data_IF_262075835749
#
_entry.id   IF_262075835749
#
_cell.length_a   1.000
_cell.length_b   1.000
_cell.length_c   1.000
_cell.angle_alpha   90.00
_cell.angle_beta   90.00
_cell.angle_gamma   90.00
#
_symmetry.space_group_name_H-M   'P 1'
#
loop_
_entity.id
_entity.type
_entity.pdbx_description
1 polymer ?
#
# COMPACT_ATOMS: atom_id res chain seq x y z
N UNK A 1 -23.89 -13.09 17.66
CA UNK A 1 -24.18 -11.56 17.52
C UNK A 1 -25.32 -11.16 16.80
N UNK A 2 -26.38 -10.77 17.73
CA UNK A 2 -27.20 -10.67 16.30
C UNK A 2 -27.14 -9.14 16.14
N UNK A 3 -27.26 -9.08 14.60
CA UNK A 3 -27.13 -7.85 14.32
C UNK A 3 -28.30 -7.33 14.42
N UNK A 4 -28.26 -5.93 14.96
CA UNK A 4 -29.56 -5.12 15.32
C UNK A 4 -29.92 -4.76 13.68
N UNK A 5 -31.28 -5.04 13.44
CA UNK A 5 -31.71 -4.64 12.81
C UNK A 5 -31.97 -3.43 12.14
N UNK A 6 -31.15 -2.85 11.30
CA UNK A 6 -31.26 -1.00 11.19
C UNK A 6 -32.27 -1.04 9.45
N UNK A 7 -33.17 -0.61 9.80
CA UNK A 7 -34.21 0.30 8.63
C UNK A 7 -33.99 1.60 9.02
N UNK A 8 -33.31 2.69 8.10
CA UNK A 8 -33.35 4.05 8.31
C UNK A 8 -35.20 4.22 8.25
N UNK A 9 -35.24 5.28 8.93
CA UNK A 9 -36.10 6.20 9.69
C UNK A 9 -37.39 4.84 10.18
N UNK A 10 -36.86 3.95 10.76
CA UNK A 10 -37.42 3.35 11.42
C UNK A 10 -36.58 2.95 13.33
N UNK A 11 -35.21 2.59 13.03
CA UNK A 11 -34.82 2.44 14.29
C UNK A 11 -33.69 3.32 14.71
N UNK A 12 -33.74 4.52 14.17
CA UNK A 12 -32.73 5.66 14.67
C UNK A 12 -33.03 6.32 15.98
N UNK A 13 -32.02 6.57 16.42
CA UNK A 13 -32.47 7.07 18.27
C UNK A 13 -32.88 8.81 18.65
N UNK A 14 -33.40 9.38 17.14
CA UNK A 14 -34.37 10.74 17.70
C UNK A 14 -35.04 10.93 17.11
N UNK A 15 -36.32 11.57 17.45
CA UNK A 15 -37.07 12.00 16.43
C UNK A 15 -36.97 12.38 14.88
N UNK A 16 -37.09 12.39 14.04
CA UNK A 16 -36.67 12.69 12.96
C UNK A 16 -38.50 12.65 11.86
N UNK A 17 -38.21 13.93 11.62
CA UNK A 17 -39.51 13.89 10.67
C UNK A 17 -38.97 14.18 8.47
N UNK A 18 -39.67 13.18 8.22
CA UNK A 18 -39.60 13.29 6.86
C UNK A 18 -40.87 13.51 6.00
N UNK A 19 -40.64 13.97 4.62
CA UNK A 19 -41.36 13.98 3.73
C UNK A 19 -41.91 12.30 3.53
N UNK A 20 -43.11 12.35 3.10
CA UNK A 20 -43.57 10.63 2.80
C UNK A 20 -42.92 10.25 1.69
N UNK A 21 -42.43 11.21 0.44
CA UNK A 21 -41.30 10.58 -0.63
C UNK A 21 -40.01 10.15 -0.24
N UNK A 22 -39.96 11.03 0.66
CA UNK A 22 -38.40 10.67 0.91
C UNK A 22 -38.26 9.83 1.93
N UNK A 23 -39.31 9.16 2.95
CA UNK A 23 -39.63 7.91 3.36
C UNK A 23 -39.61 6.78 2.37
N UNK A 24 -40.58 6.96 1.68
CA UNK A 24 -40.73 5.90 0.73
C UNK A 24 -38.91 5.62 -0.21
N UNK A 25 -38.92 6.59 -1.09
CA UNK A 25 -37.35 6.23 -1.48
C UNK A 25 -36.13 5.33 -0.31
N UNK A 26 -36.18 6.35 1.30
CA UNK A 26 -35.44 5.31 1.43
C UNK A 26 -36.00 3.53 1.93
N UNK A 27 -36.68 3.11 2.19
CA UNK A 27 -37.07 1.82 1.97
C UNK A 27 -36.63 1.57 0.79
N UNK A 28 -36.44 2.08 -0.30
CA UNK A 28 -36.04 1.37 -1.72
C UNK A 28 -34.74 1.66 -1.73
N UNK A 29 -33.61 2.19 -0.57
CA UNK A 29 -32.41 2.31 -0.86
C UNK A 29 -31.80 1.02 0.10
N UNK A 30 -30.97 -0.10 -0.51
CA UNK A 30 -30.33 -1.01 -0.24
C UNK A 30 -29.22 -0.41 1.19
N UNK A 31 -29.08 0.03 2.04
CA UNK A 31 -27.94 0.11 2.72
C UNK A 31 -26.30 -0.78 2.43
N UNK A 32 -26.48 -1.40 1.46
CA UNK A 32 -25.14 -2.81 0.76
C UNK A 32 -25.61 -4.20 2.01
N UNK A 33 -26.83 -4.14 2.56
CA UNK A 33 -27.05 -5.11 3.58
C UNK A 33 -28.11 -6.50 2.42
N UNK A 34 -26.93 -7.39 2.55
CA UNK A 34 -27.60 -8.36 1.63
C UNK A 34 -29.18 -8.92 2.08
N UNK A 35 -29.33 -8.81 3.38
CA UNK A 35 -30.53 -9.10 4.07
C UNK A 35 -31.74 -7.70 4.20
N UNK A 36 -31.52 -6.83 3.10
CA UNK A 36 -32.22 -5.59 3.53
C UNK A 36 -33.98 -5.89 3.49
N UNK A 37 -33.94 -6.67 2.27
CA UNK A 37 -35.68 -6.74 2.14
C UNK A 37 -36.59 -7.68 3.40
N UNK A 38 -35.34 -8.71 3.75
CA UNK A 38 -35.60 -9.49 5.19
C UNK A 38 -35.66 -8.40 6.32
N UNK A 39 -35.02 -7.80 6.65
CA UNK A 39 -34.95 -6.71 7.76
C UNK A 39 -36.28 -5.82 7.40
N UNK A 40 -36.50 -5.38 6.29
CA UNK A 40 -37.77 -4.47 6.07
C UNK A 40 -39.10 -5.73 6.32
N UNK A 41 -39.19 -6.89 6.07
CA UNK A 41 -40.11 -7.58 6.22
C UNK A 41 -40.14 -7.91 7.74
N UNK A 42 -38.99 -8.20 8.70
CA UNK A 42 -38.74 -8.53 9.93
C UNK A 42 -39.40 -7.03 10.95
N UNK A 43 -39.84 -5.96 10.31
CA UNK A 43 -40.27 -4.77 10.69
C UNK A 43 -41.85 -4.66 10.32
N UNK A 44 -42.53 -5.38 11.38
CA UNK A 44 -44.07 -5.61 11.59
C UNK A 44 -44.60 -4.82 11.84
N UNK A 45 -46.02 -4.22 11.75
CA UNK A 45 -47.01 -3.76 12.09
C UNK A 45 -47.89 -3.92 13.26
N UNK A 46 -47.86 -3.63 14.43
CA UNK A 46 -48.35 -4.42 15.79
C UNK A 46 -50.13 -3.71 16.11
N UNK A 47 -49.81 -2.31 15.89
CA UNK A 47 -50.94 -1.91 16.47
C UNK A 47 -50.58 -0.11 15.78
N UNK A 48 -52.25 0.16 15.42
CA UNK A 48 -52.31 1.27 14.85
C UNK A 48 -53.26 2.27 15.72
N UNK A 49 -53.21 3.47 16.14
CA UNK A 49 -54.31 4.45 16.25
C UNK A 49 -54.28 5.66 16.16
N UNK A 50 -55.33 6.13 15.81
CA UNK A 50 -55.90 7.12 15.63
C UNK A 50 -55.87 8.19 16.37
N UNK A 51 -55.21 9.18 16.20
CA UNK A 51 -55.96 10.44 17.45
C UNK A 51 -56.53 11.85 16.85
N UNK A 52 -57.04 12.60 17.68
CA UNK A 52 -57.60 13.63 17.53
C UNK A 52 -57.39 14.76 18.99
N UNK A 53 -56.77 15.88 18.30
CA UNK A 53 -56.84 17.14 19.14
C UNK A 53 -57.92 17.37 19.23
N UNK A 54 -57.82 17.98 20.55
CA UNK A 54 -59.25 18.46 21.48
C UNK A 54 -58.53 20.22 21.76
N UNK A 55 -57.61 20.59 21.32
CA UNK A 55 -57.42 21.85 21.14
C UNK A 55 -58.36 22.80 20.31
N UNK A 56 -58.16 24.01 20.19
CA UNK A 56 -58.73 25.27 19.08
C UNK A 56 -58.84 24.78 17.84
N UNK A 57 -58.09 24.25 17.15
CA UNK A 57 -57.98 23.69 15.44
C UNK A 57 -57.90 22.57 15.88
N UNK A 58 -58.79 21.57 15.58
CA UNK A 58 -58.83 20.17 15.28
C UNK A 58 -58.31 19.48 14.27
N UNK A 59 -57.43 18.65 14.87
CA UNK A 59 -56.52 17.83 13.95
C UNK A 59 -56.37 16.12 14.47
N UNK A 60 -56.69 15.48 13.10
CA UNK A 60 -56.69 14.20 13.16
C UNK A 60 -54.63 13.51 12.95
N UNK A 61 -54.23 12.83 13.60
CA UNK A 61 -53.38 11.91 12.88
C UNK A 61 -52.99 10.61 13.23
N UNK A 62 -52.30 9.59 12.45
CA UNK A 62 -52.10 8.20 12.59
C UNK A 62 -50.68 7.98 13.25
N UNK A 63 -50.94 6.81 14.08
CA UNK A 63 -49.93 6.56 14.70
C UNK A 63 -49.57 5.18 14.53
N UNK A 64 -48.62 4.48 14.02
CA UNK A 64 -48.32 2.62 13.54
C UNK A 64 -47.29 2.22 14.14
N UNK A 65 -47.31 1.47 15.06
CA UNK A 65 -46.26 0.82 16.06
C UNK A 65 -45.39 -0.21 15.13
N UNK A 66 -44.20 0.21 14.91
CA UNK A 66 -43.62 -0.75 14.24
C UNK A 66 -42.71 -1.48 15.16
N UNK A 67 -42.47 -2.82 15.39
CA UNK A 67 -42.11 -3.71 16.21
C UNK A 67 -40.73 -4.52 15.49
N UNK A 68 -39.50 -4.07 15.41
CA UNK A 68 -38.57 -5.53 14.62
C UNK A 68 -38.17 -6.23 16.26
N UNK A 69 -37.15 -7.11 15.68
CA UNK A 69 -36.43 -8.09 16.89
C UNK A 69 -35.88 -7.41 17.52
N UNK A 70 -35.50 -6.19 17.47
CA UNK A 70 -34.48 -5.37 18.16
C UNK A 70 -34.85 -4.20 18.68
N UNK A 71 -35.91 -3.61 17.84
CA UNK A 71 -36.39 -2.53 18.21
C UNK A 71 -38.09 -2.04 17.86
N UNK A 72 -38.71 -1.14 18.69
CA UNK A 72 -40.25 -0.73 18.64
C UNK A 72 -40.07 0.73 18.42
N UNK A 73 -40.80 1.09 17.80
CA UNK A 73 -41.06 2.50 17.39
C UNK A 73 -42.20 2.73 16.94
N UNK A 74 -42.94 4.01 16.56
CA UNK A 74 -44.22 4.48 16.12
C UNK A 74 -44.02 5.50 15.13
N UNK A 75 -44.14 5.09 13.59
CA UNK A 75 -44.37 5.64 12.83
C UNK A 75 -45.99 6.58 12.67
N UNK A 76 -45.74 7.94 13.49
CA UNK A 76 -46.14 9.22 13.30
C UNK A 76 -46.98 9.80 11.89
N UNK A 77 -48.37 9.27 11.29
CA UNK A 77 -48.05 9.94 9.87
C UNK A 77 -49.02 11.08 9.77
N UNK A 78 -49.08 12.19 9.65
CA UNK A 78 -49.43 13.92 9.70
C UNK A 78 -49.73 14.50 8.38
N UNK A 79 -50.50 14.84 8.19
CA UNK A 79 -51.33 15.82 7.39
C UNK A 79 -51.23 17.46 7.49
N UNK A 80 -50.49 18.38 7.23
CA UNK A 80 -50.47 19.54 7.71
C UNK A 80 -50.87 20.67 6.18
N UNK A 81 -51.41 21.40 6.40
CA UNK A 81 -51.70 22.76 5.71
C UNK A 81 -51.54 24.15 6.41
N UNK A 82 -50.02 24.28 6.55
CA UNK A 82 -49.52 25.82 7.48
C UNK A 82 -48.09 26.22 6.67
N UNK A 83 -47.28 26.75 6.72
CA UNK A 83 -45.93 27.13 6.78
C UNK A 83 -45.39 26.41 7.16
N UNK A 84 -44.08 25.99 6.58
CA UNK A 84 -43.39 24.58 6.96
C UNK A 84 -42.80 25.34 8.79
N UNK A 85 -42.85 24.42 10.02
CA UNK A 85 -42.28 24.44 11.27
C UNK A 85 -40.84 24.08 10.99
N UNK A 86 -39.73 24.88 11.69
CA UNK A 86 -38.98 24.89 10.84
C UNK A 86 -37.85 23.78 12.19
N UNK A 87 -37.21 22.37 11.65
CA UNK A 87 -36.56 21.75 12.50
C UNK A 87 -36.03 22.44 13.83
N UNK A 88 -36.52 21.52 14.72
CA UNK A 88 -36.47 22.08 16.05
C UNK A 88 -34.47 21.21 16.28
N UNK A 89 -33.38 22.25 15.93
CA UNK A 89 -32.08 21.94 15.71
C UNK A 89 -31.91 22.44 17.55
N UNK A 90 -31.95 21.52 18.32
CA UNK A 90 -31.40 21.20 20.00
C UNK A 90 -29.95 21.37 20.16
N UNK A 91 -29.89 22.70 18.78
CA UNK A 91 -28.28 22.77 19.47
C UNK A 91 -27.95 24.46 18.78
N UNK A 92 -27.75 25.20 19.68
CA UNK A 92 -27.34 26.95 20.64
C UNK A 92 -27.06 26.95 21.67
N UNK A 93 -26.07 28.02 21.94
CA UNK A 93 -25.95 27.95 23.32
C UNK A 93 -26.96 29.70 23.58
N UNK A 94 -27.39 29.51 24.70
CA UNK A 94 -27.77 31.07 24.80
C UNK A 94 -27.02 32.18 24.79
N UNK A 95 -26.86 33.19 24.08
CA UNK A 95 -25.76 34.24 24.20
C UNK A 95 -26.83 35.44 24.95
N UNK A 96 -26.88 35.75 26.00
CA UNK A 96 -27.78 36.96 26.50
C UNK A 96 -27.36 38.23 26.51
N UNK A 97 -28.03 39.01 25.08
CA UNK A 97 -27.93 40.73 25.43
C UNK A 97 -29.08 40.92 25.55
N UNK A 98 -29.74 41.60 26.45
CA UNK A 98 -31.02 42.68 26.73
C UNK A 98 -30.70 43.60 26.20
N UNK A 99 -32.01 44.32 25.83
CA UNK A 99 -32.16 45.79 25.16
C UNK A 99 -33.91 45.63 25.28
N UNK A 100 -34.57 46.01 26.66
CA UNK A 100 -35.79 46.88 26.69
C UNK A 100 -35.98 47.72 25.92
N UNK A 101 -37.13 47.38 24.63
CA UNK A 101 -38.34 48.82 24.53
C UNK A 101 -39.38 47.75 24.18
N UNK A 102 -40.73 48.29 24.72
CA UNK A 102 -42.02 47.94 24.95
C UNK A 102 -42.40 48.34 23.57
N UNK A 103 -42.74 47.57 22.94
CA UNK A 103 -44.17 47.95 21.83
C UNK A 103 -45.17 46.34 21.64
N UNK A 104 -46.34 46.41 22.65
CA UNK A 104 -47.39 45.50 21.86
C UNK A 104 -48.01 46.30 20.62
N UNK A 105 -47.88 45.35 19.87
CA UNK A 105 -48.51 45.85 18.48
C UNK A 105 -48.77 44.40 18.13
N UNK A 106 -50.13 44.09 17.65
CA UNK A 106 -50.19 42.66 17.18
C UNK A 106 -50.18 42.66 15.73
N UNK A 107 -48.90 42.47 14.97
CA UNK A 107 -48.56 42.48 13.11
C UNK A 107 -49.00 40.59 13.29
N UNK A 108 -50.74 40.64 13.38
CA UNK A 108 -51.12 39.54 12.33
C UNK A 108 -51.15 39.96 11.00
N UNK A 109 -49.74 40.54 10.66
CA UNK A 109 -49.74 40.85 9.06
C UNK A 109 -50.07 39.38 8.33
N UNK A 110 -51.36 39.12 7.66
CA UNK A 110 -51.73 38.51 6.44
C UNK A 110 -50.67 38.61 5.30
N UNK A 111 -49.86 37.61 5.63
CA UNK A 111 -49.57 36.91 4.15
C UNK A 111 -50.31 35.90 3.24
N UNK A 112 -51.26 36.64 2.81
CA UNK A 112 -52.10 35.78 1.00
C UNK A 112 -51.36 34.15 1.21
N UNK A 113 -53.03 33.64 1.21
CA UNK A 113 -53.27 32.40 1.31
C UNK A 113 -52.43 32.42 -0.91
N UNK A 114 -51.77 31.39 -0.99
CA UNK A 114 -51.20 30.78 -2.05
C UNK A 114 -50.22 30.34 -1.99
N UNK A 115 -50.17 28.86 -2.79
CA UNK A 115 -48.63 28.15 -2.81
C UNK A 115 -47.89 27.69 -1.61
N UNK A 116 -48.51 27.40 -0.40
CA UNK A 116 -47.93 26.33 0.45
C UNK A 116 -48.57 25.54 0.74
N UNK A 117 -47.45 24.24 -0.48
CA UNK A 117 -47.53 23.16 -0.70
C UNK A 117 -47.66 22.29 0.44
N UNK A 118 -48.55 21.32 0.18
CA UNK A 118 -49.34 20.23 1.42
C UNK A 118 -48.00 19.64 1.95
N UNK A 119 -47.89 19.74 3.25
CA UNK A 119 -46.73 18.63 3.93
C UNK A 119 -47.33 17.36 4.18
N UNK A 120 -47.12 16.48 3.75
CA UNK A 120 -47.14 15.51 4.44
C UNK A 120 -46.06 14.25 4.63
N UNK A 121 -45.86 14.09 6.06
CA UNK A 121 -45.22 14.07 6.96
C UNK A 121 -45.24 13.07 7.71
N UNK A 122 -43.88 12.43 7.88
CA UNK A 122 -43.83 11.20 8.64
C UNK A 122 -42.61 11.46 9.87
N UNK A 123 -43.77 10.83 11.33
CA UNK A 123 -42.23 11.13 11.79
C UNK A 123 -42.26 10.29 12.53
N UNK A 124 -40.79 9.53 12.62
CA UNK A 124 -40.66 8.27 13.88
C UNK A 124 -40.07 8.45 15.19
N UNK A 125 -40.42 7.63 16.01
CA UNK A 125 -40.68 7.91 17.13
C UNK A 125 -40.33 7.04 18.12
N UNK A 126 -39.83 7.00 19.74
CA UNK A 126 -40.14 6.27 20.46
C UNK A 126 -41.96 5.97 21.56
N UNK A 127 -42.11 5.21 21.66
CA UNK A 127 -43.48 5.15 22.74
C UNK A 127 -43.60 6.57 23.65
N UNK A 128 -42.26 6.99 24.19
CA UNK A 128 -42.60 7.92 25.55
C UNK A 128 -42.53 8.95 24.40
N UNK A 129 -42.06 9.55 23.43
CA UNK A 129 -41.86 10.57 22.87
C UNK A 129 -43.46 10.36 22.16
N UNK A 130 -43.95 9.71 21.26
CA UNK A 130 -45.11 9.43 21.36
C UNK A 130 -46.48 10.05 22.29
N UNK A 131 -46.05 9.94 23.69
CA UNK A 131 -46.63 10.06 24.62
C UNK A 131 -46.77 11.62 25.13
N UNK A 132 -45.66 12.12 25.35
CA UNK A 132 -45.57 13.44 25.20
C UNK A 132 -46.06 14.50 24.10
N UNK A 133 -45.92 14.05 22.56
CA UNK A 133 -46.89 14.87 21.39
C UNK A 133 -48.12 14.61 21.94
N UNK A 134 -48.41 13.82 22.21
CA UNK A 134 -50.41 12.99 22.53
C UNK A 134 -50.74 14.51 23.75
N UNK A 135 -49.98 14.59 24.95
CA UNK A 135 -49.88 15.02 26.36
C UNK A 135 -49.86 16.46 26.50
N UNK A 136 -48.99 16.84 25.56
CA UNK A 136 -48.75 18.41 24.91
C UNK A 136 -49.67 18.86 24.39
N UNK A 137 -50.59 18.48 23.64
CA UNK A 137 -51.11 18.80 22.39
C UNK A 137 -52.60 18.60 22.60
N UNK A 138 -52.93 17.47 23.73
CA UNK A 138 -54.21 17.19 24.16
C UNK A 138 -55.08 16.73 22.61
N UNK A 139 -53.68 15.91 22.22
CA UNK A 139 -54.65 14.52 21.52
C UNK A 139 -55.17 13.02 22.20
N UNK A 140 -56.36 12.97 21.82
CA UNK A 140 -56.65 11.79 22.76
C UNK A 140 -57.35 10.47 21.29
N UNK A 141 -57.54 9.45 21.92
CA UNK A 141 -57.89 8.00 21.34
C UNK A 141 -58.98 8.52 20.45
N UNK A 142 -59.03 8.17 19.16
CA UNK A 142 -60.23 8.22 18.30
C UNK A 142 -60.82 6.49 18.30
N UNK A 143 -59.55 6.20 17.80
CA UNK A 143 -60.02 4.53 17.61
C UNK A 143 -58.54 3.79 17.00
N UNK A 144 -58.85 2.92 17.65
CA UNK A 144 -57.30 1.50 17.86
C UNK A 144 -57.41 0.01 17.45
N UNK A 145 -56.78 -0.74 16.78
CA UNK A 145 -56.64 -1.90 16.58
C UNK A 145 -55.65 -2.11 16.46
N UNK A 146 -55.64 -3.84 17.44
CA UNK A 146 -54.02 -4.75 17.31
C UNK A 146 -54.12 -5.15 15.80
N UNK A 147 -53.12 -5.27 15.04
CA UNK A 147 -52.69 -5.97 14.50
C UNK A 147 -51.61 -7.42 14.54
N UNK A 148 -51.34 -7.50 15.74
CA UNK A 148 -50.81 -8.37 16.38
C UNK A 148 -48.97 -9.45 15.89
N UNK A 149 -48.97 -8.09 15.16
CA UNK A 149 -47.73 -8.85 13.92
C UNK A 149 -48.14 -9.67 13.03
N UNK A 150 -49.32 -9.29 12.24
CA UNK A 150 -49.85 -9.80 11.24
C UNK A 150 -49.28 -9.96 9.77
N UNK A 151 -49.46 -10.22 9.19
CA UNK A 151 -48.54 -9.85 7.57
C UNK A 151 -48.12 -8.49 7.13
N UNK A 152 -48.44 -7.46 7.74
CA UNK A 152 -48.78 -6.18 7.02
C UNK A 152 -47.08 -5.86 7.89
N UNK A 153 -46.29 -5.48 7.07
CA UNK A 153 -44.50 -4.73 7.36
C UNK A 153 -44.49 -3.18 7.47
N UNK A 154 -43.33 -2.78 7.81
CA UNK A 154 -43.07 -1.48 7.61
C UNK A 154 -43.49 -0.56 5.64
N UNK A 155 -43.22 -2.07 5.09
CA UNK A 155 -43.40 -1.79 3.48
C UNK A 155 -44.76 -1.17 2.78
N UNK A 156 -45.70 -1.86 3.80
CA UNK A 156 -47.35 -1.71 3.35
C UNK A 156 -47.32 -0.90 3.93
N UNK A 157 -47.15 -0.49 5.28
CA UNK A 157 -47.06 1.00 5.83
C UNK A 157 -46.94 1.87 4.63
N UNK A 158 -45.93 2.14 4.33
CA UNK A 158 -45.20 2.72 2.93
C UNK A 158 -46.19 3.26 1.98
N UNK A 159 -46.33 2.11 1.08
CA UNK A 159 -47.13 2.13 0.36
C UNK A 159 -48.70 2.19 0.55
N UNK A 160 -49.31 2.30 1.34
CA UNK A 160 -50.45 2.59 1.83
C UNK A 160 -50.43 4.20 2.30
N UNK A 161 -49.45 5.10 2.82
CA UNK A 161 -48.97 6.19 3.34
C UNK A 161 -49.19 7.02 1.79
N UNK A 162 -47.84 6.28 0.96
CA UNK A 162 -48.00 7.27 -0.22
C UNK A 162 -49.19 6.64 -1.24
N UNK A 163 -49.82 5.69 -1.46
CA UNK A 163 -50.99 5.83 -1.96
C UNK A 163 -51.78 6.66 -1.56
N UNK A 164 -52.37 7.14 -0.36
CA UNK A 164 -53.66 7.71 0.12
C UNK A 164 -52.97 9.20 -0.26
N UNK A 165 -51.77 9.55 -0.09
CA UNK A 165 -50.85 11.02 -0.20
C UNK A 165 -51.28 11.21 -1.67
N UNK A 166 -50.97 10.50 -2.69
CA UNK A 166 -51.26 10.57 -4.01
C UNK A 166 -52.46 10.60 -4.66
N UNK A 167 -53.77 10.03 -3.66
CA UNK A 167 -54.80 10.06 -4.25
C UNK A 167 -55.39 11.03 -3.78
N UNK A 168 -55.42 11.45 -2.57
CA UNK A 168 -55.79 13.09 -2.06
C UNK A 168 -54.60 13.83 -2.49
N UNK A 169 -54.32 14.18 -3.43
CA UNK A 169 -53.93 14.92 -4.19
C UNK A 169 -54.82 15.79 -5.39
N UNK A 170 -55.90 14.77 -4.95
CA UNK A 170 -57.68 14.89 -5.87
C UNK A 170 -58.36 15.37 -4.62
N UNK A 171 -58.10 14.95 -3.23
CA UNK A 171 -59.09 15.61 -2.53
C UNK A 171 -58.04 16.84 -2.07
N UNK A 172 -57.88 18.09 -2.46
CA UNK A 172 -57.27 19.27 -1.76
C UNK A 172 -57.68 20.38 -1.46
N UNK A 173 -57.65 20.63 -0.59
CA UNK A 173 -57.30 22.57 -0.07
C UNK A 173 -57.54 22.73 1.50
N UNK A 174 -58.01 21.78 2.65
CA UNK A 174 -58.71 22.53 4.07
C UNK A 174 -58.22 21.43 5.23
N UNK A 175 -57.98 22.24 6.00
CA UNK A 175 -57.53 21.49 7.62
C UNK A 175 -58.70 20.59 7.59
N UNK A 176 -59.61 20.00 7.04
CA UNK A 176 -60.46 18.75 7.17
C UNK A 176 -60.08 17.42 6.68
N UNK A 177 -58.98 17.83 5.99
CA UNK A 177 -58.23 16.80 5.22
C UNK A 177 -57.65 15.65 5.86
N UNK A 178 -56.74 16.46 7.42
CA UNK A 178 -56.24 15.71 8.06
C UNK A 178 -57.44 14.70 8.74
N UNK A 179 -58.30 14.95 8.79
CA UNK A 179 -59.54 14.51 9.48
C UNK A 179 -59.53 12.88 8.47
N UNK A 180 -60.36 12.97 7.27
CA UNK A 180 -60.56 12.04 5.78
C UNK A 180 -59.09 11.50 5.74
N UNK A 181 -57.82 11.99 5.77
CA UNK A 181 -56.32 11.01 5.81
C UNK A 181 -56.66 10.01 6.27
N UNK A 182 -56.65 10.48 8.12
CA UNK A 182 -56.39 9.51 9.05
C UNK A 182 -57.55 8.24 8.94
N UNK A 183 -58.96 8.49 8.72
CA UNK A 183 -59.87 7.87 8.38
C UNK A 183 -59.95 6.67 7.41
N UNK A 184 -59.42 7.23 6.14
CA UNK A 184 -59.15 6.67 4.88
C UNK A 184 -58.09 5.78 5.02
N UNK A 185 -57.17 5.93 5.97
CA UNK A 185 -55.89 5.42 6.49
C UNK A 185 -56.10 4.03 7.80
N UNK A 186 -56.79 4.43 8.38
CA UNK A 186 -56.96 3.09 9.43
C UNK A 186 -57.99 2.61 8.77
N UNK A 187 -59.36 3.08 8.58
CA UNK A 187 -60.26 2.33 7.30
C UNK A 187 -59.52 1.07 6.42
N UNK A 188 -58.95 1.80 5.59
CA UNK A 188 -58.03 1.53 4.51
C UNK A 188 -57.57 -0.78 5.33
N UNK A 189 -56.96 -0.07 6.25
CA UNK A 189 -55.98 -1.30 6.88
C UNK A 189 -57.05 -2.33 7.55
N UNK A 190 -57.71 -1.67 8.28
CA UNK A 190 -59.11 -2.72 8.90
C UNK A 190 -59.56 -3.26 7.87
N UNK A 191 -59.63 -2.94 6.56
CA UNK A 191 -60.23 -3.88 5.19
C UNK A 191 -59.59 -4.97 4.92
N UNK A 192 -58.59 -4.23 4.45
CA UNK A 192 -57.08 -4.94 3.87
C UNK A 192 -56.92 -6.30 5.15
N UNK A 193 -56.98 -6.11 6.19
CA UNK A 193 -57.06 -7.12 7.29
C UNK A 193 -57.87 -7.77 7.96
N UNK A 194 -59.02 -7.34 7.87
CA UNK A 194 -60.47 -7.56 8.15
C UNK A 194 -60.28 -7.34 9.62
N UNK A 195 -60.24 -6.24 10.06
CA UNK A 195 -60.50 -6.07 11.70
C UNK A 195 -61.54 -5.74 11.93
N UNK A 196 -62.87 -5.83 11.18
CA UNK A 196 -63.85 -4.91 11.56
C UNK A 196 -64.16 -5.14 13.12
N UNK A 197 -64.05 -5.96 13.36
CA UNK A 197 -64.36 -6.89 14.73
C UNK A 197 -63.61 -6.17 16.15
N UNK A 198 -62.37 -6.25 15.90
CA UNK A 198 -61.38 -6.08 16.43
C UNK A 198 -60.92 -4.68 17.26
N UNK A 199 -61.05 -3.40 16.39
CA UNK A 199 -61.47 -2.18 16.42
C UNK A 199 -62.15 -1.49 18.00
N UNK A 200 -60.87 -0.74 19.39
CA UNK A 200 -61.46 -0.64 20.06
C UNK A 200 -61.56 1.11 19.79
N UNK A 201 -62.99 1.54 20.49
CA UNK A 201 -63.22 3.12 19.77
C UNK A 201 -62.48 3.62 21.58
N UNK A 202 -61.87 4.65 21.12
CA UNK A 202 -61.54 5.56 22.34
C UNK A 202 -62.45 7.07 22.98
N UNK A 203 -61.69 7.94 23.47
CA UNK A 203 -62.77 8.63 23.88
C UNK A 203 -63.67 9.96 22.93
N UNK A 204 -62.31 10.03 22.42
CA UNK A 204 -62.49 10.93 20.90
C UNK A 204 -63.82 9.91 19.95
N UNK A 205 -63.82 9.41 19.89
CA UNK A 205 -64.19 8.43 18.91
C UNK A 205 -65.94 9.51 18.21
N UNK A 206 -66.37 9.62 18.94
CA UNK A 206 -67.80 10.12 18.59
C UNK A 206 -67.59 11.52 18.02
N UNK A 207 -65.98 12.36 18.02
CA UNK A 207 -65.57 13.33 17.36
C UNK A 207 -65.15 13.70 16.16
N UNK A 208 -64.65 12.23 15.84
CA UNK A 208 -64.01 11.95 14.65
C UNK A 208 -64.45 12.66 13.31
N UNK A 209 -63.55 13.25 12.61
CA UNK A 209 -63.92 14.22 11.65
C UNK A 209 -64.98 15.21 11.87
N UNK A 210 -65.43 15.92 13.00
CA UNK A 210 -66.55 16.43 13.35
C UNK A 210 -65.70 18.06 13.61
N UNK A 211 -66.50 19.16 13.09
CA UNK A 211 -65.90 20.68 13.71
C UNK A 211 -67.05 20.67 15.47
N UNK A 212 -66.36 20.60 16.32
CA UNK A 212 -66.89 20.91 17.53
C UNK A 212 -66.75 22.17 18.07
N UNK A 213 -67.44 23.31 18.10
CA UNK A 213 -67.50 24.48 18.63
C UNK A 213 -69.09 24.88 19.40
N UNK A 214 -68.16 25.43 20.77
CA UNK A 214 -69.66 25.22 21.92
C UNK A 214 -70.50 24.49 21.71
N UNK A 215 -71.82 24.44 21.21
CA UNK A 215 -73.25 23.71 21.25
C UNK A 215 -73.33 23.30 19.98
N UNK A 216 -72.29 23.21 19.01
CA UNK A 216 -72.56 23.18 17.70
C UNK A 216 -71.43 22.22 17.00
N UNK A 217 -71.95 21.08 16.52
CA UNK A 217 -71.39 19.52 16.29
C UNK A 217 -71.43 19.37 14.82
N UNK A 218 -70.73 19.82 13.84
CA UNK A 218 -71.05 18.94 12.26
C UNK A 218 -70.17 18.48 11.93
N UNK A 219 -70.39 16.95 11.55
CA UNK A 219 -69.54 16.39 10.59
C UNK A 219 -68.91 16.16 9.49
N UNK A 220 -68.00 16.36 8.52
CA UNK A 220 -67.44 16.28 7.67
C UNK A 220 -66.90 15.49 7.19
N UNK A 221 -66.09 14.20 7.52
CA UNK A 221 -66.23 13.37 7.33
C UNK A 221 -66.85 12.24 8.80
N UNK A 222 -67.58 10.97 7.81
CA UNK A 222 -67.98 10.49 8.98
C UNK A 222 -67.67 8.75 8.96
N UNK A 223 -68.08 7.95 10.05
CA UNK A 223 -67.16 6.97 10.35
C UNK A 223 -67.15 6.22 9.35
N UNK A 224 -67.84 6.21 7.99
CA UNK A 224 -67.34 5.03 6.91
C UNK A 224 -66.11 6.06 5.85
N UNK A 225 -65.59 6.99 5.78
CA UNK A 225 -64.90 7.87 5.41
C UNK A 225 -65.44 8.55 4.51
N UNK A 226 -66.93 8.81 4.51
CA UNK A 226 -68.03 9.46 4.00
C UNK A 226 -67.53 11.01 3.59
N UNK A 227 -67.44 11.84 3.18
CA UNK A 227 -67.76 13.58 3.14
C UNK A 227 -69.08 13.60 3.69
N UNK A 228 -69.87 13.99 4.77
CA UNK A 228 -70.78 14.24 4.91
C UNK A 228 -71.39 16.46 5.23
N UNK A 229 -71.18 16.31 4.16
CA UNK A 229 -71.48 17.62 3.76
C UNK A 229 -72.80 17.74 2.63
N UNK A 230 -73.85 18.05 3.69
CA UNK A 230 -75.27 18.41 2.84
C UNK A 230 -75.18 20.00 2.62
N UNK A 231 -75.81 20.72 1.32
CA UNK A 231 -76.16 21.80 1.24
C UNK A 231 -77.90 22.36 2.12
N UNK A 232 -77.62 22.71 3.30
CA UNK A 232 -78.57 23.33 4.34
C UNK A 232 -78.32 24.48 5.18
N UNK A 233 -79.14 24.85 5.40
CA UNK A 233 -78.80 26.07 6.14
C UNK A 233 -77.57 26.04 6.77
N UNK A 234 -77.36 25.07 7.37
CA UNK A 234 -76.38 25.05 8.40
C UNK A 234 -74.86 24.83 8.02
N UNK A 235 -74.90 24.30 6.48
CA UNK A 235 -73.85 24.53 5.78
C UNK A 235 -72.90 25.92 5.46
N UNK A 236 -73.70 26.61 4.72
CA UNK A 236 -73.38 28.18 4.45
C UNK A 236 -72.48 28.45 5.85
N UNK A 237 -72.92 28.55 7.39
CA UNK A 237 -71.93 28.86 8.54
C UNK A 237 -71.36 28.15 8.62
N UNK A 238 -71.09 26.97 8.23
CA UNK A 238 -70.14 26.10 8.29
C UNK A 238 -68.57 26.18 7.47
N UNK A 239 -69.06 26.78 6.22
CA UNK A 239 -68.61 27.31 4.99
C UNK A 239 -67.89 28.25 5.80
N UNK A 240 -68.41 29.43 6.16
CA UNK A 240 -67.74 30.67 6.62
C UNK A 240 -67.11 30.30 7.84
N UNK A 241 -66.87 29.55 8.26
CA UNK A 241 -66.42 29.45 9.41
C UNK A 241 -64.90 28.44 9.04
N UNK A 242 -65.42 27.80 8.36
CA UNK A 242 -64.33 26.78 7.95
C UNK A 242 -63.18 27.96 7.05
N UNK A 243 -63.72 28.52 6.14
CA UNK A 243 -63.04 29.66 5.73
C UNK A 243 -62.31 30.50 6.55
N UNK A 244 -62.80 31.10 7.56
CA UNK A 244 -62.64 31.73 8.84
C UNK A 244 -60.96 31.02 9.01
N UNK A 245 -61.17 30.20 9.84
CA UNK A 245 -60.05 29.28 10.19
C UNK A 245 -59.35 28.76 9.57
N UNK A 246 -59.49 28.23 8.20
CA UNK A 246 -58.70 27.82 6.98
C UNK A 246 -58.00 29.22 6.71
N UNK A 247 -58.04 30.63 6.57
CA UNK A 247 -57.72 31.87 5.63
C UNK A 247 -58.06 31.32 4.17
N UNK A 248 -59.38 31.31 3.82
CA UNK A 248 -59.28 30.85 2.61
C UNK A 248 -60.88 31.64 2.50
N UNK A 249 -61.23 31.93 1.25
CA UNK A 249 -62.13 32.46 0.98
C UNK A 249 -63.68 31.62 0.77
N UNK A 250 -64.69 31.94 0.90
CA UNK A 250 -65.81 31.16 1.30
C UNK A 250 -66.22 30.49 0.10
N UNK A 251 -65.78 30.85 -1.65
CA UNK A 251 -66.40 30.46 -2.76
C UNK A 251 -65.34 29.15 -3.01
N UNK A 252 -63.79 29.32 -2.40
CA UNK A 252 -63.09 28.31 -3.01
C UNK A 252 -63.34 27.35 -2.35
N UNK A 253 -63.60 27.81 -0.82
CA UNK A 253 -63.95 26.38 -0.01
C UNK A 253 -65.65 25.47 -0.49
N UNK A 254 -66.90 26.29 -1.01
CA UNK A 254 -67.68 25.79 -1.99
C UNK A 254 -67.14 24.90 -3.01
N UNK A 255 -66.34 25.24 -4.23
CA UNK A 255 -66.16 24.84 -5.06
C UNK A 255 -65.69 23.62 -5.01
N UNK A 256 -64.22 23.17 -4.21
CA UNK A 256 -63.27 22.57 -3.53
C UNK A 256 -64.50 21.15 -2.84
N UNK A 257 -65.44 21.37 -2.10
CA UNK A 257 -65.76 21.00 -1.39
C UNK A 257 -67.02 20.33 -2.32
N UNK A 258 -67.20 20.87 -2.77
CA UNK A 258 -68.31 20.28 -3.97
C UNK A 258 -68.02 19.21 -4.72
N UNK A 259 -66.09 19.69 -5.59
CA UNK A 259 -65.61 19.07 -6.44
C UNK A 259 -65.33 17.20 -5.56
N UNK A 260 -64.87 17.53 -4.16
CA UNK A 260 -64.65 16.54 -3.37
C UNK A 260 -66.15 15.65 -3.19
N UNK A 261 -67.06 16.11 -2.93
CA UNK A 261 -68.36 15.14 -3.03
C UNK A 261 -68.87 14.77 -4.34
N UNK A 262 -68.62 15.14 -5.45
CA UNK A 262 -68.48 14.81 -6.72
C UNK A 262 -67.84 13.31 -6.89
N UNK A 263 -66.41 13.57 -6.66
CA UNK A 263 -65.54 12.48 -6.86
C UNK A 263 -65.53 11.78 -5.92
N UNK A 264 -66.16 11.39 -4.46
CA UNK A 264 -66.55 10.21 -4.13
C UNK A 264 -67.84 9.73 -4.52
N UNK A 265 -68.56 9.97 -5.33
CA UNK A 265 -69.99 9.68 -5.47
C UNK A 265 -69.98 8.76 -6.77
N UNK A 266 -68.77 8.94 -7.37
CA UNK A 266 -68.11 8.64 -8.21
C UNK A 266 -67.72 6.65 -8.44
N UNK A 267 -68.13 6.47 -6.82
CA UNK A 267 -67.82 4.64 -6.88
C UNK A 267 -67.48 4.47 -5.44
N UNK A 268 -67.14 3.42 -5.06
CA UNK A 268 -67.18 3.23 -3.75
C UNK A 268 -65.01 3.34 -3.21
N UNK A 269 -65.19 4.51 -2.65
CA UNK A 269 -63.59 5.14 -2.63
C UNK A 269 -62.93 4.37 -2.04
N UNK A 270 -63.56 3.55 -0.97
CA UNK A 270 -62.51 1.94 -0.01
C UNK A 270 -62.10 1.07 -0.60
N UNK A 271 -63.08 0.66 -1.50
CA UNK A 271 -62.52 -0.71 -2.66
C UNK A 271 -61.77 0.14 -3.68
N UNK A 272 -61.99 1.36 -3.98
CA UNK A 272 -60.66 1.87 -5.14
C UNK A 272 -59.82 1.80 -4.04
N UNK A 273 -59.10 2.50 -3.01
CA UNK A 273 -57.99 2.33 -2.28
C UNK A 273 -57.34 1.12 -2.18
N UNK A 274 -58.43 0.23 -1.63
CA UNK A 274 -57.71 -0.79 -1.34
C UNK A 274 -56.90 -1.60 -2.70
N UNK A 275 -57.59 -1.25 -3.83
CA UNK A 275 -57.25 -1.91 -5.24
C UNK A 275 -55.55 -1.08 -5.10
N UNK A 276 -55.78 0.64 -5.20
CA UNK A 276 -54.52 0.90 -5.43
C UNK A 276 -53.12 0.73 -4.29
N UNK A 277 -53.49 0.30 -3.13
CA UNK A 277 -52.72 -0.45 -2.15
C UNK A 277 -52.28 -1.84 -2.39
N UNK A 278 -52.81 -2.31 -3.39
CA UNK A 278 -52.49 -3.55 -3.56
C UNK A 278 -51.71 -3.67 -4.95
N UNK A 279 -51.96 -2.55 -5.36
CA UNK A 279 -51.16 -2.73 -6.88
C UNK A 279 -49.80 -1.98 -6.66
N UNK A 280 -50.02 -0.89 -5.99
CA UNK A 280 -48.57 -0.16 -5.31
C UNK A 280 -47.94 -1.23 -4.14
N UNK A 281 -48.09 -2.06 -3.18
CA UNK A 281 -47.40 -2.82 -2.42
C UNK A 281 -46.86 -3.36 -3.39
N UNK A 282 -47.01 -4.17 -4.23
CA UNK A 282 -46.36 -5.18 -5.46
C UNK A 282 -45.35 -4.42 -6.04
N UNK A 283 -45.90 -2.87 -6.70
CA UNK A 283 -44.85 -2.24 -7.38
C UNK A 283 -43.66 -1.44 -6.62
N UNK A 284 -43.95 -1.43 -5.30
CA UNK A 284 -43.04 -0.56 -4.23
C UNK A 284 -42.12 -2.02 -3.57
N UNK A 285 -42.60 -3.39 -3.44
CA UNK A 285 -41.95 -4.83 -3.28
C UNK A 285 -40.96 -4.90 -4.45
N UNK A 286 -41.37 -4.70 -5.98
CA UNK A 286 -40.97 -4.93 -7.30
C UNK A 286 -39.97 -4.60 -6.85
N UNK A 287 -39.75 -2.79 -7.19
CA UNK A 287 -38.70 -2.07 -7.52
C UNK A 287 -37.38 -2.20 -5.74
N UNK A 288 -38.22 -2.30 -4.59
CA UNK A 288 -37.13 -2.49 -3.61
C UNK A 288 -36.29 -3.72 -4.02
N UNK A 289 -37.05 -4.96 -4.58
CA UNK A 289 -36.22 -6.29 -4.94
C UNK A 289 -35.48 -6.29 -6.28
N UNK A 290 -35.81 -5.24 -7.00
CA UNK A 290 -35.02 -4.80 -8.32
C UNK A 290 -33.51 -4.07 -7.81
N UNK A 291 -34.04 -3.22 -7.07
CA UNK A 291 -33.09 -2.02 -6.36
C UNK A 291 -31.88 -3.69 -5.78
N UNK A 292 -32.42 -4.03 -4.54
CA UNK A 292 -31.20 -4.73 -4.19
C UNK A 292 -30.60 -5.52 -4.71
N UNK A 293 -31.47 -6.31 -5.75
CA UNK A 293 -30.42 -7.35 -6.90
C UNK A 293 -29.55 -6.33 -7.58
N UNK A 294 -29.65 -4.91 -8.16
CA UNK A 294 -28.76 -4.14 -8.93
C UNK A 294 -27.65 -3.48 -7.75
N UNK A 295 -27.67 -3.44 -6.18
CA UNK A 295 -27.15 -3.39 -5.20
C UNK A 295 -26.34 -4.63 -5.60
N UNK A 296 -26.54 -5.53 -5.10
CA UNK A 296 -25.47 -6.96 -5.20
C UNK A 296 -24.95 -7.13 -6.41
N UNK A 297 -25.31 -7.22 -7.55
CA UNK A 297 -24.64 -7.04 -9.26
C UNK A 297 -23.52 -5.77 -8.90
N UNK A 298 -23.71 -4.26 -9.10
CA UNK A 298 -22.65 -3.35 -8.31
C UNK A 298 -21.92 -3.77 -7.31
N UNK A 299 -22.09 -4.46 -5.99
CA UNK A 299 -20.91 -5.05 -5.07
C UNK A 299 -20.37 -5.70 -5.88
N UNK A 300 -21.10 -7.09 -6.84
CA UNK A 300 -20.13 -7.86 -7.33
C UNK A 300 -18.96 -7.42 -8.28
N UNK A 301 -19.63 -6.49 -9.40
CA UNK A 301 -18.39 -5.60 -10.29
C UNK A 301 -17.59 -5.11 -9.29
N UNK A 302 -17.54 -4.12 -8.52
CA UNK A 302 -16.71 -3.57 -7.43
C UNK A 302 -15.70 -4.51 -7.15
N UNK A 303 -15.93 -5.86 -6.65
CA UNK A 303 -15.02 -6.73 -6.04
C UNK A 303 -14.29 -7.23 -7.03
N UNK A 304 -14.94 -7.30 -8.20
CA UNK A 304 -13.83 -7.98 -9.28
C UNK A 304 -13.24 -7.11 -9.95
N UNK A 305 -13.31 -5.82 -9.43
CA UNK A 305 -12.36 -4.65 -10.33
C UNK A 305 -11.72 -4.24 -9.26
N UNK A 306 -11.41 -4.29 -8.22
CA UNK A 306 -10.73 -4.89 -7.11
C UNK A 306 -9.93 -5.42 -7.48
N UNK A 307 -10.36 -6.19 -7.29
CA UNK A 307 -9.32 -7.68 -7.98
C UNK A 307 -8.35 -7.46 -8.88
N UNK A 308 -8.67 -7.53 -9.98
CA UNK A 308 -8.34 -6.78 -11.35
C UNK A 308 -7.27 -5.69 -11.14
N UNK A 309 -7.78 -4.92 -10.45
CA UNK A 309 -6.71 -3.38 -10.26
C UNK A 309 -5.33 -4.14 -9.16
N UNK A 310 -5.84 -5.16 -8.61
CA UNK A 310 -4.33 -5.39 -7.81
C UNK A 310 -3.92 -6.25 -8.13
N UNK A 311 -4.25 -7.31 -9.24
CA UNK A 311 -3.37 -8.20 -9.90
C UNK A 311 -2.63 -7.42 -11.02
N UNK A 312 -3.23 -6.42 -11.54
CA UNK A 312 -2.85 -5.48 -12.36
C UNK A 312 -1.38 -4.68 -12.04
N UNK A 313 -1.12 -4.73 -10.56
CA UNK A 313 -0.08 -3.71 -10.01
C UNK A 313 0.88 -4.92 -9.49
N UNK A 314 0.42 -6.07 -9.11
CA UNK A 314 1.42 -7.42 -8.79
C UNK A 314 2.33 -7.86 -10.25
N UNK A 315 1.30 -7.67 -11.40
CA UNK A 315 1.71 -8.10 -12.24
C UNK A 315 3.37 -6.90 -13.13
N UNK A 316 2.73 -5.55 -12.91
CA UNK A 316 3.74 -4.73 -12.94
C UNK A 316 4.97 -4.42 -12.18
N UNK A 317 4.51 -5.11 -10.77
CA UNK A 317 5.61 -4.98 -9.92
C UNK A 317 6.50 -6.42 -10.24
N UNK A 318 5.97 -7.03 -10.69
CA UNK A 318 6.56 -8.65 -11.37
C UNK A 318 7.73 -8.29 -12.19
N UNK A 319 7.12 -7.56 -12.91
CA UNK A 319 8.10 -6.74 -14.36
C UNK A 319 8.77 -6.63 -14.13
N UNK A 320 8.62 -5.54 -13.17
CA UNK A 320 10.03 -4.80 -12.91
C UNK A 320 10.96 -5.39 -12.13
N UNK A 321 10.86 -6.05 -11.21
CA UNK A 321 11.35 -7.43 -10.69
C UNK A 321 12.43 -7.48 -11.64
N UNK A 322 12.19 -8.48 -12.76
CA UNK A 322 12.21 -9.42 -13.70
C UNK A 322 13.62 -7.95 -14.44
N UNK A 323 12.85 -7.17 -15.07
CA UNK A 323 13.93 -6.31 -15.87
C UNK A 323 14.84 -5.62 -14.57
N UNK A 324 15.19 -5.43 -13.44
CA UNK A 324 16.46 -5.68 -12.69
C UNK A 324 17.55 -6.76 -12.65
N UNK A 325 16.31 -8.10 -12.29
CA UNK A 325 16.88 -9.15 -12.27
C UNK A 325 17.69 -9.21 -13.67
N UNK A 326 17.41 -8.66 -14.93
CA UNK A 326 17.95 -9.07 -16.16
C UNK A 326 19.15 -8.17 -16.13
N UNK A 327 18.77 -6.42 -15.94
CA UNK A 327 20.54 -5.49 -15.73
C UNK A 327 21.15 -6.29 -14.69
N UNK A 328 21.09 -7.13 -14.01
CA UNK A 328 21.85 -7.45 -12.82
C UNK A 328 22.59 -9.10 -13.71
N UNK A 329 22.14 -9.86 -14.53
CA UNK A 329 22.63 -10.66 -15.16
C UNK A 329 23.66 -9.76 -16.23
N UNK A 330 23.05 -8.97 -17.27
CA UNK A 330 24.02 -8.08 -17.59
C UNK A 330 25.85 -7.49 -17.22
N UNK A 331 25.13 -7.34 -15.73
CA UNK A 331 26.43 -6.69 -15.90
C UNK A 331 27.32 -7.60 -15.16
N UNK A 332 27.00 -8.76 -14.50
CA UNK A 332 27.54 -9.80 -14.10
C UNK A 332 28.62 -10.47 -15.25
N UNK A 333 27.74 -10.95 -16.31
CA UNK A 333 28.48 -11.23 -17.70
C UNK A 333 29.49 -10.26 -18.15
N UNK A 334 29.23 -9.14 -17.76
CA UNK A 334 30.15 -8.11 -18.45
C UNK A 334 31.39 -7.88 -17.62
N UNK A 335 31.52 -8.27 -15.77
CA UNK A 335 32.44 -8.27 -15.17
C UNK A 335 33.05 -9.30 -15.34
N UNK A 336 32.07 -11.12 -15.49
CA UNK A 336 33.04 -11.94 -16.44
C UNK A 336 33.83 -11.87 -16.86
N UNK A 337 33.29 -11.09 -18.18
CA UNK A 337 34.25 -10.88 -19.61
C UNK A 337 35.64 -10.20 -19.34
N UNK A 338 35.20 -9.44 -18.11
CA UNK A 338 36.95 -8.27 -17.78
C UNK A 338 37.62 -9.25 -17.21
N UNK A 339 37.23 -9.87 -16.23
CA UNK A 339 37.99 -11.13 -15.44
C UNK A 339 38.50 -12.16 -16.78
N UNK A 340 37.48 -12.47 -17.02
CA UNK A 340 38.92 -13.35 -18.65
C UNK A 340 39.55 -12.44 -19.39
N UNK A 341 39.73 -11.06 -19.48
CA UNK A 341 40.32 -10.31 -19.99
C UNK A 341 41.71 -10.67 -19.27
N UNK A 342 41.47 -10.11 -18.06
CA UNK A 342 42.59 -10.04 -16.99
C UNK A 342 43.27 -10.90 -16.63
N UNK A 343 42.68 -12.27 -16.50
CA UNK A 343 43.44 -13.34 -16.59
C UNK A 343 44.50 -13.82 -17.53
N UNK A 344 43.80 -13.77 -18.90
CA UNK A 344 44.26 -13.72 -20.22
C UNK A 344 45.61 -13.02 -19.97
N UNK A 345 45.60 -11.93 -19.89
CA UNK A 345 46.73 -10.87 -19.78
C UNK A 345 47.65 -11.26 -18.60
N UNK A 346 47.75 -11.83 -17.60
CA UNK A 346 48.06 -12.10 -16.46
C UNK A 346 49.44 -13.61 -17.20
N UNK A 347 48.51 -14.48 -18.07
CA UNK A 347 49.04 -15.56 -18.33
C UNK A 347 49.72 -15.00 -19.54
N UNK A 348 49.55 -13.87 -20.27
CA UNK A 348 50.87 -13.61 -21.14
C UNK A 348 51.91 -13.10 -20.64
N UNK A 349 52.07 -12.29 -19.30
CA UNK A 349 52.83 -11.57 -18.31
C UNK A 349 53.88 -12.70 -18.21
N UNK A 350 52.57 -13.95 -17.50
CA UNK A 350 53.67 -14.96 -16.93
C UNK A 350 54.54 -15.82 -18.13
N UNK A 351 54.18 -15.79 -19.18
CA UNK A 351 54.54 -16.56 -20.07
C UNK A 351 55.75 -16.14 -20.68
N UNK A 352 55.70 -14.32 -20.72
CA UNK A 352 56.93 -13.73 -20.81
C UNK A 352 58.15 -13.89 -19.81
N UNK A 353 57.58 -13.68 -18.83
CA UNK A 353 58.61 -13.90 -17.45
C UNK A 353 59.32 -15.61 -17.19
N UNK A 354 58.24 -16.42 -17.74
CA UNK A 354 59.23 -17.49 -18.08
C UNK A 354 60.43 -17.56 -18.89
N UNK A 355 59.86 -16.57 -20.17
CA UNK A 355 60.79 -16.84 -21.29
C UNK A 355 62.21 -16.17 -20.67
N UNK A 356 61.97 -14.76 -20.16
CA UNK A 356 63.37 -13.83 -19.54
C UNK A 356 63.62 -14.87 -18.50
N UNK A 357 63.86 -15.35 -17.55
CA UNK A 357 63.92 -16.38 -16.69
C UNK A 357 64.77 -17.24 -17.53
N UNK A 358 64.34 -18.26 -18.67
CA UNK A 358 65.39 -19.03 -19.72
C UNK A 358 66.33 -18.76 -20.25
N UNK A 359 66.11 -17.32 -20.16
CA UNK A 359 67.18 -16.63 -21.27
C UNK A 359 67.99 -16.26 -20.09
N UNK A 360 68.12 -15.92 -18.91
CA UNK A 360 68.92 -15.79 -18.34
C UNK A 360 69.63 -16.96 -17.94
N UNK A 361 68.71 -18.03 -17.26
CA UNK A 361 69.83 -19.23 -17.08
C UNK A 361 70.47 -19.53 -18.21
N UNK A 362 70.40 -19.40 -19.64
CA UNK A 362 71.27 -19.63 -20.62
C UNK A 362 72.20 -18.76 -20.76
N UNK A 363 72.14 -17.64 -20.35
CA UNK A 363 73.13 -16.60 -19.98
C UNK A 363 74.51 -16.90 -19.04
N UNK A 364 73.44 -17.56 -18.23
CA UNK A 364 74.48 -17.94 -16.43
C UNK A 364 75.05 -19.43 -16.83
N UNK A 365 74.44 -19.97 -17.50
CA UNK A 365 75.59 -20.94 -17.92
C UNK A 365 76.51 -20.69 -19.12
N UNK A 366 76.19 -19.89 -20.02
CA UNK A 366 77.35 -19.11 -20.82
C UNK A 366 78.64 -18.77 -20.54
N UNK A 367 78.48 -18.01 -19.31
CA UNK A 367 79.23 -17.18 -18.61
C UNK A 367 80.06 -18.45 -17.45
N UNK A 368 79.15 -19.54 -16.93
CA UNK A 368 79.66 -20.31 -15.97
C UNK A 368 80.37 -21.27 -17.13
N UNK A 369 80.55 -21.71 -18.56
CA UNK A 369 81.50 -22.29 -19.09
C UNK A 369 82.45 -21.26 -19.24
N UNK A 370 82.45 -20.24 -19.40
CA UNK A 370 83.93 -19.19 -20.28
C UNK A 370 84.89 -18.93 -19.07
N UNK A 371 83.79 -18.96 -17.57
CA UNK A 371 84.25 -19.05 -16.23
C UNK A 371 85.39 -20.46 -16.03
N UNK A 372 84.87 -21.86 -16.42
CA UNK A 372 85.91 -22.94 -16.49
C UNK A 372 86.53 -22.84 -17.65
N UNK A 373 86.29 -22.56 -18.35
CA UNK A 373 87.86 -22.12 -19.30
C UNK A 373 89.06 -21.29 -19.23
N UNK A 374 88.53 -19.45 -18.68
CA UNK A 374 89.54 -19.24 -17.88
C UNK A 374 89.92 -19.91 -17.48
N UNK A 375 89.79 -20.40 -16.19
CA UNK A 375 90.10 -21.51 -14.99
C UNK A 375 91.05 -22.44 -15.88
N UNK A 376 90.26 -23.12 -16.14
CA UNK A 376 91.79 -24.50 -17.14
C UNK A 376 92.78 -23.25 -18.14
N UNK A 377 92.25 -22.66 -18.61
CA UNK A 377 93.92 -21.65 -19.15
C UNK A 377 95.03 -21.08 -18.21
N UNK A 378 94.35 -20.73 -16.85
CA UNK A 378 95.21 -20.30 -15.98
C UNK A 378 95.80 -21.55 -15.47
N UNK A 379 95.46 -22.73 -15.32
CA UNK A 379 96.15 -23.82 -14.69
C UNK A 379 97.18 -23.83 -15.74
N UNK A 380 97.17 -24.12 -17.25
CA UNK A 380 98.11 -24.48 -17.81
C UNK A 380 98.74 -23.43 -18.48
N UNK A 381 98.69 -22.37 -17.85
CA UNK A 381 99.88 -21.20 -17.63
C UNK A 381 100.47 -21.38 -16.48
N UNK A 382 100.16 -21.33 -15.44
CA UNK A 382 100.71 -21.75 -14.34
C UNK A 382 102.05 -23.22 -14.24
N UNK A 383 101.01 -24.32 -15.16
CA UNK A 383 101.82 -25.71 -15.12
C UNK A 383 103.07 -25.37 -16.19
N UNK A 384 102.94 -24.22 -17.49
CA UNK A 384 104.09 -24.05 -18.08
C UNK A 384 105.06 -23.12 -17.64
N UNK A 385 104.83 -22.17 -16.67
CA UNK A 385 105.70 -21.60 -15.86
C UNK A 385 106.05 -22.31 -15.32
N UNK A 386 105.58 -23.01 -14.35
CA UNK A 386 106.36 -23.91 -13.30
C UNK A 386 107.09 -24.91 -13.99
N UNK A 387 107.33 -25.65 -15.19
CA UNK A 387 108.07 -26.66 -16.46
C UNK A 387 108.91 -25.37 -16.16
N UNK A 388 109.22 -24.43 -17.02
CA UNK A 388 110.17 -23.31 -17.03
C UNK A 388 110.77 -23.02 -16.14
N UNK A 389 110.44 -22.86 -14.91
CA UNK A 389 110.89 -22.76 -13.57
C UNK A 389 111.83 -23.39 -13.17
N UNK A 390 111.28 -24.87 -13.20
CA UNK A 390 112.57 -26.41 -13.54
C UNK A 390 113.47 -26.17 -14.41
N UNK A 391 113.28 -25.79 -15.73
CA UNK A 391 114.46 -25.72 -16.77
C UNK A 391 115.44 -24.37 -16.13
N UNK A 392 115.02 -23.51 -16.08
CA UNK A 392 116.01 -22.69 -15.36
C UNK A 392 116.78 -23.07 -14.12
N UNK A 393 115.96 -23.76 -13.42
CA UNK A 393 117.10 -24.58 -12.16
C UNK A 393 117.89 -25.35 -12.88
N UNK A 394 117.81 -26.26 -13.88
CA UNK A 394 118.60 -27.51 -14.70
C UNK A 394 119.48 -26.71 -14.99
N UNK A 395 119.38 -25.65 -15.43
CA UNK A 395 120.53 -24.74 -16.25
C UNK A 395 120.77 -24.25 -15.33
N UNK A 396 120.86 -23.75 -14.28
CA UNK A 396 121.65 -23.32 -13.35
C UNK A 396 122.45 -23.96 -12.76
N UNK A 397 122.03 -25.64 -12.65
CA UNK A 397 122.87 -26.73 -12.20
C UNK A 397 124.27 -26.96 -13.03
N UNK A 398 123.16 -26.71 -14.33
CA UNK A 398 124.38 -27.28 -15.05
C UNK A 398 125.93 -26.20 -15.80
N UNK A 399 125.21 -24.85 -15.14
CA UNK A 399 126.08 -23.65 -15.41
C UNK A 399 127.00 -23.83 -13.99
N UNK A 400 126.90 -24.01 -13.08
CA UNK A 400 127.48 -24.52 -11.47
C UNK A 400 128.21 -25.49 -11.75
N UNK A 401 127.61 -26.91 -12.65
CA UNK A 401 128.90 -28.01 -12.98
C UNK A 401 129.43 -27.31 -13.89
N UNK A 402 129.61 -26.70 -14.80
CA UNK A 402 130.40 -26.11 -15.64
C UNK A 402 131.45 -25.54 -15.06
N UNK A 403 131.28 -24.36 -14.19
CA UNK A 403 132.01 -23.79 -13.04
C UNK A 403 132.86 -24.47 -12.45
N UNK A 404 132.73 -25.46 -12.18
CA UNK A 404 133.66 -26.50 -11.29
C UNK A 404 134.33 -27.23 -11.78
N UNK A 405 134.04 -27.97 -13.22
CA UNK A 405 134.81 -28.73 -14.24
C UNK A 405 136.22 -27.84 -15.00
N UNK A 406 135.51 -26.09 -15.00
CA UNK A 406 136.36 -25.10 -15.70
C UNK A 406 137.79 -25.22 -13.95
N UNK A 407 137.07 -25.06 -13.12
CA UNK A 407 138.10 -24.37 -11.59
C UNK A 407 138.91 -26.20 -11.84
N UNK A 408 138.58 -27.27 -11.55
CA UNK A 408 138.87 -28.64 -11.66
C UNK A 408 140.24 -28.63 -12.75
N UNK A 409 139.93 -28.00 -13.88
CA UNK A 409 140.96 -28.06 -15.27
C UNK A 409 141.96 -27.32 -14.97
N UNK A 410 141.31 -25.70 -14.48
CA UNK A 410 142.89 -24.25 -13.69
C UNK A 410 143.51 -25.05 -12.88
N UNK A 411 143.53 -26.02 -12.12
CA UNK A 411 144.25 -26.62 -10.74
C UNK A 411 145.19 -28.09 -11.90
N UNK A 412 144.75 -28.33 -12.63
CA UNK A 412 144.96 -29.58 -13.28
C UNK A 412 146.44 -28.87 -14.66
N UNK A 413 146.07 -27.69 -14.96
CA UNK A 413 147.04 -26.75 -15.58
C UNK A 413 148.15 -26.20 -14.92
N UNK A 414 147.45 -25.37 -13.58
CA UNK A 414 148.56 -25.32 -12.27
C UNK A 414 149.56 -26.44 -12.42
N UNK A 415 148.99 -27.46 -11.93
CA UNK A 415 149.88 -28.59 -11.54
C UNK A 415 151.01 -29.41 -12.69
N UNK A 416 150.21 -29.25 -14.06
CA UNK A 416 151.18 -29.48 -14.83
C UNK A 416 152.00 -28.58 -15.20
N UNK A 417 151.83 -27.17 -14.39
CA UNK A 417 153.18 -26.28 -14.81
C UNK A 417 153.71 -26.34 -13.86
N UNK A 418 153.69 -26.94 -12.48
CA UNK A 418 154.19 -26.82 -11.72
C UNK A 418 155.28 -28.44 -11.66
N UNK A 419 154.81 -29.04 -12.62
CA UNK A 419 155.73 -30.25 -13.12
C UNK A 419 156.49 -29.91 -13.73
N UNK A 420 156.16 -29.08 -14.96
CA UNK A 420 157.14 -28.58 -16.27
C UNK A 420 158.25 -27.75 -15.82
N UNK A 421 158.10 -27.13 -14.84
CA UNK A 421 158.86 -25.98 -13.70
C UNK A 421 160.28 -27.35 -13.41
N UNK A 422 159.64 -28.03 -12.47
CA UNK A 422 160.65 -29.17 -11.76
C UNK A 422 161.10 -30.00 -12.89
N UNK A 423 160.53 -30.16 -13.94
CA UNK A 423 160.98 -31.48 -15.05
C UNK A 423 162.30 -30.30 -15.98
N UNK A 424 162.03 -28.51 -15.55
CA UNK A 424 163.02 -28.06 -15.98
C UNK A 424 164.71 -28.12 -15.31
N UNK A 425 164.19 -27.93 -13.97
CA UNK A 425 165.17 -28.12 -12.77
C UNK A 425 165.74 -29.18 -13.24
N UNK A 426 165.18 -29.92 -13.36
CA UNK A 426 166.07 -31.38 -13.13
C UNK A 426 166.88 -31.46 -14.70
N UNK A 427 166.38 -31.32 -16.13
CA UNK A 427 167.11 -30.74 -16.64
C UNK A 427 168.55 -29.96 -16.64
N UNK A 428 168.19 -28.71 -16.26
CA UNK A 428 169.37 -27.96 -15.87
C UNK A 428 170.30 -29.05 -14.81
N UNK A 429 169.97 -29.76 -13.52
CA UNK A 429 170.83 -30.27 -12.79
C UNK A 429 171.54 -31.57 -13.17
N UNK A 430 170.96 -32.30 -14.80
CA UNK A 430 171.33 -33.13 -15.67
C UNK A 430 172.45 -32.26 -16.82
N UNK A 431 172.14 -30.54 -16.89
CA UNK A 431 173.06 -30.52 -17.58
C UNK A 431 174.41 -30.02 -17.24
N UNK A 432 174.16 -29.33 -15.95
CA UNK A 432 175.63 -29.08 -14.96
C UNK A 432 176.61 -30.26 -14.63
N UNK A 433 175.55 -32.09 -14.66
CA UNK A 433 176.18 -32.69 -14.47
C UNK A 433 177.13 -33.62 -15.82
N UNK A 434 176.27 -33.09 -17.13
CA UNK A 434 177.47 -33.29 -18.05
C UNK A 434 178.36 -32.22 -18.61
N UNK A 435 178.17 -31.36 -18.27
CA UNK A 435 179.21 -30.47 -18.09
C UNK A 435 180.48 -30.93 -17.23
N UNK A 436 180.25 -31.79 -16.29
CA UNK A 436 181.09 -31.96 -15.20
C UNK A 436 181.68 -32.95 -15.61
N UNK A 437 181.11 -33.91 -16.59
CA UNK A 437 181.66 -35.42 -16.77
C UNK A 437 182.12 -35.19 -18.39
N UNK A 438 182.05 -34.30 -19.10
CA UNK A 438 182.58 -33.29 -20.05
C UNK A 438 184.38 -33.00 -19.99
N UNK A 439 184.29 -32.22 -18.94
CA UNK A 439 185.43 -31.55 -18.38
C UNK A 439 186.10 -33.15 -17.53
N UNK A 440 185.77 -33.61 -17.00
CA UNK A 440 186.46 -34.64 -16.61
C UNK A 440 187.07 -35.91 -17.31
N UNK A 441 186.65 -35.89 -18.84
CA UNK A 441 186.51 -36.67 -19.92
C UNK A 441 187.70 -35.98 -20.57
N UNK A 442 187.83 -34.91 -20.59
CA UNK A 442 188.51 -33.54 -21.03
C UNK A 442 190.13 -33.84 -20.45
N UNK A 443 190.09 -33.87 -18.90
CA UNK A 443 191.64 -34.03 -18.37
C UNK A 443 191.87 -35.63 -18.48
N UNK A 444 191.00 -36.90 -18.99
CA UNK A 444 191.18 -37.84 -19.03
C UNK A 444 192.02 -38.61 -20.26
N UNK A 445 191.41 -37.24 -20.87
CA UNK A 445 191.83 -37.36 -22.82
C UNK A 445 193.94 -36.41 -22.76
N UNK A 446 193.71 -35.35 -22.04
CA UNK A 446 195.35 -34.81 -21.45
C UNK A 446 196.21 -35.63 -20.82
N UNK A 447 195.94 -36.90 -20.17
CA UNK A 447 196.91 -37.59 -19.51
C UNK A 447 197.13 -38.75 -20.57
N UNK A 448 195.84 -39.55 -20.91
CA UNK A 448 196.21 -40.30 -22.09
C UNK A 448 197.38 -39.91 -23.01
N UNK A 449 197.34 -38.33 -23.23
CA UNK A 449 198.16 -38.23 -24.69
C UNK A 449 199.61 -37.74 -23.92
N UNK A 450 199.63 -37.70 -22.67
CA UNK A 450 200.83 -37.61 -21.80
C UNK A 450 201.61 -39.19 -21.70
N UNK A 451 201.36 -40.04 -21.41
CA UNK A 451 201.33 -41.48 -21.19
C UNK A 451 201.69 -41.83 -22.73
N UNK A 452 201.36 -41.57 -24.11
CA UNK A 452 201.57 -41.95 -25.24
C UNK A 452 202.74 -41.37 -25.57
N UNK A 453 203.34 -40.01 -25.52
CA UNK A 453 204.63 -39.47 -25.11
C UNK A 453 205.65 -40.01 -24.59
N UNK A 454 205.54 -41.00 -23.36
CA UNK A 454 207.08 -41.17 -22.18
C UNK A 454 206.75 -42.38 -23.56
N UNK A 455 206.24 -42.96 -24.07
CA UNK A 455 206.39 -44.28 -24.33
C UNK A 455 207.18 -44.51 -25.96
N UNK A 456 207.09 -43.14 -26.27
CA UNK A 456 208.37 -43.28 -27.85
C UNK A 456 209.61 -42.70 -27.45
N UNK A 457 210.49 -42.57 -26.41
CA UNK A 457 211.38 -42.13 -25.84
C UNK A 457 212.38 -43.48 -25.33
#
# INVERSE_FOLDING_TARGET
>A
MDYEVRVPYVVEGSTQTYKISKWVAALQKPEGDRQWLNNLKSCKVHHIQHYRGTGSVPHEFIAVQIKSPTDERYIKIDRYTGPPTPPSDSSRPSTNSSTNSSNRSSDFSRKVAGTGGQSDQVEVMDGAQLRVVCEQNKYEVVQEVPLGGRDMDVVDCAALVDVITMSSQNYSLFTYMCWWYSAVFFRTIVTIDRLENDITRGPAFNDQGCLVYGRIRKCMVGQDCQLILKPDDDYTTTVERLAEVVGSNTEAVKGTMKADQERQQEGDMLTGMVRKYSDHKKLLRQLIQQRVLEDQEQMKLRWQTDQAERLTAELARTQAENEDMAGKFDNATAELARTQADNEDMAGKFDNATAELARTQAENEDMAGKFDNATAELARTQAENEDMAGKFENATAELARTQAENEDMAGKFENATAELARTQAENEDMAGKFENVTAELARANALIEELRREKRA
#
